data_IF_580903684131
#
_entry.id   IF_580903684131
#
_cell.length_a   1.000
_cell.length_b   1.000
_cell.length_c   1.000
_cell.angle_alpha   90.00
_cell.angle_beta   90.00
_cell.angle_gamma   90.00
#
_symmetry.space_group_name_H-M   'P 1'
#
loop_
_entity.id
_entity.type
_entity.pdbx_description
1 polymer ?
#
# COMPACT_ATOMS: atom_id res chain seq x y z
N UNK A 1 4.67 -13.31 -11.05
CA UNK A 1 4.66 -12.00 -9.85
C UNK A 1 5.94 -11.92 -9.47
N UNK A 2 7.03 -12.83 -8.72
CA UNK A 2 8.32 -12.70 -8.64
C UNK A 2 9.13 -12.73 -9.46
N UNK A 3 9.07 -13.58 -10.41
CA UNK A 3 10.42 -13.41 -11.50
C UNK A 3 9.93 -12.56 -12.19
N UNK A 4 9.17 -11.60 -12.80
CA UNK A 4 8.88 -10.11 -12.63
C UNK A 4 9.68 -9.45 -12.41
N UNK A 5 9.65 -9.22 -10.68
CA UNK A 5 10.16 -8.47 -9.55
C UNK A 5 11.33 -8.79 -9.67
N UNK A 6 11.81 -10.13 -9.93
CA UNK A 6 13.59 -10.35 -10.11
C UNK A 6 14.19 -9.62 -11.70
N UNK A 7 12.92 -9.98 -12.42
CA UNK A 7 13.88 -9.23 -13.72
C UNK A 7 13.63 -7.83 -13.69
N UNK A 8 13.13 -7.11 -13.05
CA UNK A 8 12.76 -5.41 -12.88
C UNK A 8 14.27 -5.57 -12.26
N UNK A 9 14.85 -5.78 -11.17
CA UNK A 9 15.90 -5.88 -9.91
C UNK A 9 17.17 -6.37 -10.53
N UNK A 10 16.97 -7.34 -11.60
CA UNK A 10 18.18 -7.20 -12.72
C UNK A 10 18.71 -6.57 -13.47
N UNK A 11 18.09 -5.07 -13.85
CA UNK A 11 18.15 -4.05 -14.80
C UNK A 11 18.71 -3.06 -13.56
N UNK A 12 19.28 -3.09 -12.13
CA UNK A 12 19.73 -2.48 -11.53
C UNK A 12 18.89 -1.68 -10.54
N UNK A 13 17.16 -1.92 -10.84
CA UNK A 13 16.27 -1.30 -9.83
C UNK A 13 16.40 -2.30 -8.25
N UNK A 14 16.52 -1.11 -7.94
CA UNK A 14 16.84 -1.05 -5.89
C UNK A 14 15.31 -1.13 -5.04
N UNK A 15 14.11 -0.82 -6.18
CA UNK A 15 13.04 -0.50 -5.75
C UNK A 15 11.70 -0.59 -6.52
N UNK A 16 10.83 -1.62 -5.83
CA UNK A 16 10.18 -2.23 -6.92
C UNK A 16 8.43 -1.84 -5.95
N UNK A 17 7.86 -1.13 -6.46
CA UNK A 17 6.43 -1.32 -6.04
C UNK A 17 5.13 -2.13 -6.77
N UNK A 18 4.91 -3.07 -5.89
CA UNK A 18 3.45 -3.57 -6.40
C UNK A 18 1.91 -3.05 -5.84
N UNK A 19 1.00 -3.56 -6.60
CA UNK A 19 -0.51 -2.57 -6.06
C UNK A 19 -0.69 -3.44 -5.10
N UNK A 20 -1.74 -2.48 -4.63
CA UNK A 20 -2.53 -2.93 -3.10
C UNK A 20 -3.30 -4.18 -3.34
N UNK A 21 -3.08 -5.15 -2.20
CA UNK A 21 -3.28 -6.48 -2.19
C UNK A 21 -2.88 -7.60 -3.18
N UNK A 22 -1.53 -7.21 -3.61
CA UNK A 22 -0.58 -7.76 -4.49
C UNK A 22 -0.30 -9.35 -4.00
N UNK A 23 -0.41 -9.41 -2.40
CA UNK A 23 -0.06 -10.68 -2.36
C UNK A 23 -1.26 -11.33 -1.49
N UNK A 24 -2.20 -10.97 -1.53
CA UNK A 24 -3.80 -11.73 -0.85
C UNK A 24 -3.52 -11.08 0.86
N UNK A 25 -3.61 -12.72 1.26
CA UNK A 25 -3.51 -13.16 2.71
C UNK A 25 -2.11 -12.69 3.05
N UNK A 26 -1.90 -11.92 3.85
CA UNK A 26 0.17 -11.99 4.50
C UNK A 26 -0.16 -13.36 5.58
N UNK A 27 0.13 -14.29 5.40
CA UNK A 27 0.56 -15.22 6.33
C UNK A 27 1.91 -15.42 5.98
N UNK A 28 1.89 -17.11 6.94
CA UNK A 28 3.37 -17.00 7.22
C UNK A 28 4.20 -17.76 6.19
N UNK A 29 3.11 -18.58 5.16
CA UNK A 29 3.59 -19.34 4.29
C UNK A 29 4.27 -17.92 3.18
N UNK A 30 3.56 -17.09 2.58
CA UNK A 30 3.32 -16.19 2.03
C UNK A 30 4.47 -15.38 1.97
N UNK A 31 5.13 -15.08 3.58
CA UNK A 31 6.17 -14.42 4.05
C UNK A 31 7.02 -15.21 3.62
N UNK A 32 7.32 -16.17 3.78
CA UNK A 32 8.38 -17.34 3.66
C UNK A 32 9.09 -17.20 2.13
N UNK A 33 7.79 -17.60 1.22
CA UNK A 33 7.84 -17.60 -0.20
C UNK A 33 8.57 -16.07 -0.64
N UNK A 34 8.28 -15.15 -0.15
CA UNK A 34 8.99 -14.10 -0.79
C UNK A 34 9.88 -13.46 -0.21
N UNK A 35 9.89 -13.38 1.44
CA UNK A 35 11.44 -13.37 1.71
C UNK A 35 12.82 -14.07 1.50
N UNK A 36 12.50 -15.57 1.08
CA UNK A 36 12.86 -16.27 0.20
C UNK A 36 13.54 -16.20 -0.88
N UNK A 37 12.80 -15.49 -1.66
CA UNK A 37 12.56 -15.05 -2.89
C UNK A 37 13.01 -13.60 -3.17
N UNK A 38 14.06 -13.15 -2.13
CA UNK A 38 14.55 -12.07 -2.23
C UNK A 38 16.03 -12.00 -1.02
N UNK A 39 16.31 -12.78 -0.46
CA UNK A 39 16.68 -13.02 0.40
C UNK A 39 18.45 -12.48 -0.51
N UNK A 40 18.82 -13.20 -1.66
CA UNK A 40 19.77 -13.11 -2.33
C UNK A 40 20.08 -11.79 -2.86
N UNK A 41 19.48 -11.06 -3.45
CA UNK A 41 19.21 -9.52 -4.44
C UNK A 41 18.86 -8.04 -3.29
N UNK A 42 19.95 -7.41 -3.70
CA UNK A 42 19.54 -5.98 -3.22
C UNK A 42 18.63 -5.06 -3.54
N UNK A 43 17.62 -5.73 -4.06
CA UNK A 43 16.42 -5.19 -4.49
C UNK A 43 15.05 -5.13 -3.15
N UNK A 44 14.67 -4.40 -2.65
CA UNK A 44 13.55 -4.03 -1.78
C UNK A 44 12.30 -4.02 -3.05
N UNK A 45 11.08 -4.64 -2.42
CA UNK A 45 9.92 -4.91 -2.68
C UNK A 45 8.92 -3.92 -1.95
N UNK A 46 7.86 -3.01 -2.27
CA UNK A 46 7.62 -3.36 -1.57
C UNK A 46 5.60 -3.30 -2.11
N UNK A 47 5.09 -3.88 -1.39
CA UNK A 47 3.77 -4.65 -1.75
C UNK A 47 2.46 -4.38 -0.82
N UNK A 48 1.28 -4.54 -1.58
CA UNK A 48 0.21 -4.48 -0.81
C UNK A 48 0.07 -6.19 -0.15
N UNK A 49 -0.80 -5.74 0.83
CA UNK A 49 -1.38 -6.96 1.63
C UNK A 49 -2.29 -7.10 2.70
N UNK A 50 -3.23 -8.12 2.72
CA UNK A 50 -4.26 -7.92 3.77
C UNK A 50 -3.55 -9.14 5.26
N UNK A 51 -3.33 -8.03 6.44
CA UNK A 51 -3.02 -8.79 7.50
C UNK A 51 -4.16 -9.64 8.28
N UNK A 52 -4.71 -10.48 8.53
CA UNK A 52 -6.03 -10.49 9.09
C UNK A 52 -5.73 -11.07 10.14
N UNK A 53 -6.72 -10.52 11.12
CA UNK A 53 -6.76 -11.42 12.92
C UNK A 53 -8.23 -11.04 12.97
N UNK A 54 -7.95 -11.53 14.11
CA UNK A 54 -9.86 -12.18 14.98
C UNK A 54 -10.86 -11.00 14.88
N UNK A 55 -10.29 -9.83 14.56
CA UNK A 55 -10.95 -8.66 15.28
C UNK A 55 -10.86 -8.22 13.38
N UNK A 56 -10.61 -8.57 12.31
CA UNK A 56 -10.63 -8.11 11.32
C UNK A 56 -9.86 -8.40 10.29
N UNK A 57 -9.25 -7.20 8.91
CA UNK A 57 -7.86 -7.63 8.90
C UNK A 57 -7.25 -5.78 8.50
N UNK A 58 -5.99 -5.80 8.53
CA UNK A 58 -5.70 -4.65 8.05
C UNK A 58 -4.63 -4.28 6.58
N UNK A 59 -5.47 -3.64 5.72
CA UNK A 59 -4.36 -3.24 4.51
C UNK A 59 -3.24 -2.72 4.84
N UNK A 60 -2.14 -3.32 4.45
CA UNK A 60 -0.67 -2.89 4.60
C UNK A 60 -0.31 -3.04 3.54
N UNK A 61 0.81 -2.17 3.21
CA UNK A 61 2.17 -2.17 2.73
C UNK A 61 3.15 -3.29 3.86
N UNK A 62 3.61 -3.72 2.78
CA UNK A 62 5.03 -4.39 3.31
C UNK A 62 6.07 -4.24 2.57
N UNK A 63 7.16 -3.98 3.13
CA UNK A 63 8.90 -4.28 2.47
C UNK A 63 9.26 -5.16 3.02
N UNK A 64 9.56 -6.13 1.51
CA UNK A 64 10.84 -7.23 1.79
C UNK A 64 11.82 -6.65 0.84
N UNK A 65 12.94 -7.41 1.28
CA UNK A 65 14.37 -7.41 1.44
C UNK A 65 15.17 -8.14 1.50
N UNK A 66 16.51 -8.43 1.53
CA UNK A 66 17.60 -9.00 2.01
C UNK A 66 17.44 -9.52 3.70
N UNK A 67 17.17 -8.29 4.38
CA UNK A 67 16.80 -8.32 5.91
C UNK A 67 15.48 -8.69 6.10
N UNK A 68 15.03 -9.17 5.67
CA UNK A 68 13.49 -10.08 5.65
C UNK A 68 12.41 -9.18 5.22
N UNK A 69 11.59 -8.87 6.05
CA UNK A 69 10.29 -8.08 5.61
C UNK A 69 9.68 -7.51 6.87
N UNK A 70 9.50 -6.13 6.80
CA UNK A 70 8.62 -5.17 7.98
C UNK A 70 7.11 -4.61 7.18
N UNK A 71 6.42 -4.52 8.22
CA UNK A 71 5.20 -3.70 7.72
C UNK A 71 5.37 -2.34 7.61
N UNK A 72 5.41 -1.45 6.61
CA UNK A 72 5.79 -0.06 6.64
C UNK A 72 5.00 0.69 6.69
N UNK A 73 3.35 0.34 6.20
CA UNK A 73 2.31 1.33 6.19
C UNK A 73 1.26 0.14 6.52
N UNK A 74 0.34 0.81 7.32
CA UNK A 74 -1.30 0.28 7.47
C UNK A 74 -2.42 1.32 7.12
N UNK A 75 -3.19 1.01 6.51
CA UNK A 75 -4.05 2.06 5.60
C UNK A 75 -5.16 2.54 6.89
N UNK A 76 -5.04 4.19 7.21
CA UNK A 76 -5.34 4.96 8.02
C UNK A 76 -6.47 4.81 7.45
N UNK A 77 -7.33 5.20 6.10
CA UNK A 77 -8.69 4.98 6.15
C UNK A 77 -9.11 4.48 4.79
N UNK A 78 -9.58 2.88 5.29
CA UNK A 78 -10.57 2.07 4.35
C UNK A 78 -11.76 2.76 3.84
N UNK A 79 -12.41 2.41 2.92
CA UNK A 79 -13.73 2.70 1.98
C UNK A 79 -15.02 2.33 3.11
N UNK A 80 -15.39 3.65 3.73
CA UNK A 80 -16.42 3.81 3.93
C UNK A 80 -17.61 2.45 3.55
N UNK A 81 -18.54 1.94 4.71
CA UNK A 81 -19.56 0.97 3.80
C UNK A 81 -19.36 -0.21 3.45
N UNK A 82 -18.05 0.03 2.49
CA UNK A 82 -17.65 -1.96 1.62
C UNK A 82 -16.67 -2.30 2.79
N UNK A 83 -14.93 -1.61 2.61
CA UNK A 83 -14.11 -2.01 3.76
C UNK A 83 -14.49 -2.04 5.21
N UNK A 84 -14.66 -0.79 5.69
CA UNK A 84 -14.73 -0.09 6.66
C UNK A 84 -16.12 -0.13 7.69
N UNK A 85 -16.49 -1.18 7.83
CA UNK A 85 -17.92 -1.58 9.09
C UNK A 85 -17.72 -1.82 10.51
N UNK A 86 -17.52 -0.65 11.30
CA UNK A 86 -17.46 -0.89 12.64
C UNK A 86 -18.64 -0.86 13.10
N UNK A 87 -19.76 -0.64 12.75
CA UNK A 87 -21.38 -0.93 12.98
C UNK A 87 -21.36 -2.84 13.34
N UNK A 88 -20.52 -3.25 11.89
CA UNK A 88 -20.72 -4.49 12.14
C UNK A 88 -20.59 -5.47 13.22
N UNK A 89 -19.51 -5.06 14.04
CA UNK A 89 -19.22 -5.67 15.21
C UNK A 89 -20.36 -5.72 16.26
N UNK A 90 -20.82 -4.50 16.17
CA UNK A 90 -22.28 -4.25 17.59
C UNK A 90 -23.49 -5.48 16.89
N UNK A 91 -23.43 -6.10 15.95
CA UNK A 91 -24.56 -6.85 15.64
C UNK A 91 -24.14 -8.35 15.06
N UNK A 92 -23.01 -8.65 15.96
CA UNK A 92 -22.34 -9.82 15.92
C UNK A 92 -21.69 -10.29 14.12
N UNK A 93 -21.40 -9.74 13.36
CA UNK A 93 -20.88 -10.29 12.14
C UNK A 93 -19.84 -10.05 12.06
N UNK A 94 -19.12 -10.57 10.76
CA UNK A 94 -17.70 -10.35 10.40
C UNK A 94 -16.93 -8.91 10.36
N UNK A 95 -16.01 -8.51 10.92
CA UNK A 95 -15.46 -7.50 10.96
C UNK A 95 -14.61 -7.33 10.06
N UNK A 96 -14.86 -5.82 8.83
CA UNK A 96 -13.81 -5.65 7.91
C UNK A 96 -12.58 -5.22 8.11
N UNK A 97 -12.27 -4.18 7.01
CA UNK A 97 -10.56 -3.43 7.49
C UNK A 97 -11.11 -2.73 8.67
N UNK A 98 -9.74 -2.66 9.44
CA UNK A 98 -9.46 -1.69 9.94
C UNK A 98 -8.94 -0.76 9.88
N UNK A 99 -8.91 0.68 10.51
CA UNK A 99 -9.07 1.91 9.78
C UNK A 99 -7.53 2.66 11.18
N UNK A 100 -6.23 3.12 10.62
CA UNK A 100 -5.59 2.87 11.49
C UNK A 100 -5.37 4.92 11.27
N UNK A 101 -6.24 5.50 12.00
CA UNK A 101 -6.94 7.22 11.63
C UNK A 101 -5.29 7.79 11.91
N UNK A 102 -4.84 7.18 13.54
CA UNK A 102 -3.87 8.02 13.91
C UNK A 102 -2.24 7.48 13.39
N UNK A 103 -2.08 6.81 12.42
CA UNK A 103 -1.04 5.82 12.27
C UNK A 103 0.10 7.18 11.15
N UNK A 104 1.21 6.49 11.72
CA UNK A 104 2.43 7.60 10.89
C UNK A 104 2.08 7.75 9.78
N UNK A 105 2.23 9.18 9.31
CA UNK A 105 1.33 9.87 7.87
C UNK A 105 2.70 9.79 6.27
N UNK A 106 4.17 9.12 6.99
CA UNK A 106 5.18 8.80 6.35
C UNK A 106 6.33 7.94 6.71
N UNK A 107 6.82 6.97 5.93
CA UNK A 107 7.29 5.92 5.87
C UNK A 107 8.99 6.11 5.10
N UNK A 108 9.83 5.53 5.83
CA UNK A 108 11.50 5.24 5.54
C UNK A 108 11.32 4.35 4.48
N UNK A 109 11.83 4.78 3.20
CA UNK A 109 12.68 3.64 2.36
C UNK A 109 13.78 3.81 2.02
N UNK A 110 14.69 2.91 1.78
CA UNK A 110 16.27 3.18 1.86
C UNK A 110 16.71 4.38 2.81
N UNK A 111 17.00 5.74 1.82
CA UNK A 111 17.40 7.04 1.91
C UNK A 111 16.86 8.08 2.36
N UNK A 112 15.32 7.41 1.70
CA UNK A 112 14.41 8.56 1.68
C UNK A 112 12.78 8.38 2.72
N UNK A 113 12.31 9.57 2.54
CA UNK A 113 10.61 9.29 3.37
C UNK A 113 9.74 9.50 2.20
N UNK A 114 8.58 8.14 2.11
CA UNK A 114 7.68 8.38 1.48
C UNK A 114 6.42 8.78 1.95
N UNK A 115 5.42 9.43 1.45
CA UNK A 115 3.98 9.59 1.88
C UNK A 115 3.12 8.62 1.45
N UNK A 116 2.70 7.12 2.11
CA UNK A 116 2.21 6.34 1.11
C UNK A 116 0.68 6.33 1.34
N UNK A 117 -0.22 6.47 0.13
CA UNK A 117 -2.11 6.16 0.24
C UNK A 117 -1.77 5.10 -0.51
N UNK A 118 -2.62 4.02 0.04
CA UNK A 118 -3.58 2.76 -0.29
C UNK A 118 -5.12 3.77 -0.71
N UNK A 119 -5.57 3.27 -1.93
CA UNK A 119 -6.70 3.10 -2.85
C UNK A 119 -7.51 4.12 -2.20
N UNK A 120 -8.59 4.65 -1.17
CA UNK A 120 -9.33 5.64 -1.43
C UNK A 120 -8.70 6.95 -0.26
N UNK A 121 -7.73 6.14 0.23
CA UNK A 121 -6.75 7.61 0.81
C UNK A 121 -6.37 8.52 -0.18
N UNK A 122 -6.50 8.01 -1.94
CA UNK A 122 -5.79 9.14 -2.42
C UNK A 122 -7.12 10.05 -2.76
N UNK A 123 -8.35 10.05 -2.61
CA UNK A 123 -9.17 10.80 -2.82
C UNK A 123 -9.62 11.52 -1.75
N UNK A 124 -9.29 10.98 -0.64
CA UNK A 124 -9.65 11.74 0.79
C UNK A 124 -8.73 13.59 1.17
N UNK A 125 -8.97 14.19 1.31
CA UNK A 125 -7.83 15.88 1.61
C UNK A 125 -7.10 15.17 3.02
N UNK A 126 -7.11 14.75 4.03
CA UNK A 126 -6.90 14.90 5.18
C UNK A 126 -5.31 14.01 5.18
N UNK A 127 -5.36 12.58 4.53
CA UNK A 127 -4.29 11.57 4.57
C UNK A 127 -3.29 12.48 3.74
N UNK A 128 -3.69 12.80 2.79
CA UNK A 128 -2.69 13.68 1.87
C UNK A 128 -1.85 14.87 2.55
N UNK A 129 -3.04 15.85 3.16
CA UNK A 129 -2.38 16.92 4.20
C UNK A 129 -1.78 15.97 4.71
N UNK A 130 -1.78 15.57 6.06
CA UNK A 130 -1.41 15.14 7.17
C UNK A 130 0.18 14.51 6.70
N UNK A 131 0.32 13.80 5.50
CA UNK A 131 1.64 13.12 5.15
C UNK A 131 2.38 14.27 4.26
N UNK A 132 2.10 15.26 3.89
CA UNK A 132 2.85 16.58 3.35
C UNK A 132 3.32 17.48 4.45
N UNK A 133 2.38 17.57 5.04
CA UNK A 133 2.70 18.25 6.75
C UNK A 133 3.98 17.50 7.34
N UNK A 134 4.78 16.59 7.10
CA UNK A 134 5.46 15.96 7.43
C UNK A 134 7.03 15.88 6.46
N UNK A 135 6.48 16.30 5.34
CA UNK A 135 7.45 16.64 4.09
C UNK A 135 8.36 15.60 4.06
N UNK A 136 7.64 14.84 3.10
CA UNK A 136 7.85 13.28 2.45
C UNK A 136 8.50 13.85 0.92
N UNK A 137 10.11 13.23 0.55
CA UNK A 137 10.63 12.92 -0.18
C UNK A 137 9.98 12.78 -1.90
N UNK A 138 8.92 11.79 -1.55
CA UNK A 138 8.02 11.28 -2.74
C UNK A 138 6.76 10.65 -2.40
N UNK A 139 5.58 10.59 -2.96
CA UNK A 139 4.63 9.84 -2.48
C UNK A 139 4.57 8.83 -3.12
N UNK A 140 3.81 7.77 -2.51
CA UNK A 140 3.92 6.30 -2.79
C UNK A 140 2.05 5.85 -3.04
N UNK A 141 1.57 5.78 -4.51
CA UNK A 141 0.03 5.84 -4.01
C UNK A 141 -0.10 3.92 -4.91
N UNK A 142 -0.77 2.92 -3.72
CA UNK A 142 -1.06 1.94 -4.34
C UNK A 142 -2.55 1.71 -4.79
N UNK A 143 -2.87 0.90 -5.62
CA UNK A 143 -4.53 0.39 -5.91
C UNK A 143 -5.24 -0.84 -6.14
N UNK A 144 -6.36 -1.00 -5.34
CA UNK A 144 -6.69 -2.77 -6.22
C UNK A 144 -8.04 -2.05 -7.40
N UNK A 145 -7.79 -1.84 -8.68
CA UNK A 145 -8.76 -1.80 -9.54
C UNK A 145 -9.75 -3.46 -10.12
N UNK A 146 -9.17 -4.27 -9.89
CA UNK A 146 -9.80 -5.68 -10.28
C UNK A 146 -11.39 -5.53 -10.37
N UNK A 147 -12.13 -5.18 -9.18
CA UNK A 147 -13.29 -5.35 -8.42
C UNK A 147 -14.21 -4.06 -9.58
N UNK A 148 -13.33 -2.98 -10.15
CA UNK A 148 -13.81 -1.67 -10.93
C UNK A 148 -13.80 -1.71 -12.05
N UNK A 149 -13.51 -2.82 -12.79
CA UNK A 149 -13.28 -2.89 -14.27
C UNK A 149 -14.41 -2.43 -15.21
N UNK A 150 -14.26 -1.84 -15.87
CA UNK A 150 -14.83 -1.01 -16.72
C UNK A 150 -15.79 0.60 -16.38
N UNK A 151 -15.16 0.57 -15.10
CA UNK A 151 -15.79 2.42 -14.01
C UNK A 151 -14.56 3.08 -14.39
N UNK A 152 -14.69 4.05 -13.94
CA UNK A 152 -13.99 5.29 -13.70
C UNK A 152 -12.87 5.55 -12.56
N UNK A 153 -12.55 4.43 -11.65
CA UNK A 153 -12.42 4.65 -10.27
C UNK A 153 -10.94 4.55 -10.26
N UNK A 154 -10.47 3.90 -10.99
CA UNK A 154 -8.61 3.94 -11.08
C UNK A 154 -8.54 5.07 -11.73
N UNK A 155 -9.14 5.45 -13.00
CA UNK A 155 -9.11 6.94 -13.48
C UNK A 155 -8.61 8.19 -12.68
N UNK A 156 -9.70 8.18 -11.99
CA UNK A 156 -10.29 9.10 -10.92
C UNK A 156 -8.56 9.29 -9.59
N UNK A 157 -8.52 8.23 -9.38
CA UNK A 157 -7.57 7.64 -8.42
C UNK A 157 -5.88 8.30 -8.92
N UNK A 158 -6.06 7.50 -10.06
CA UNK A 158 -5.03 8.34 -10.49
C UNK A 158 -4.51 9.86 -10.80
N UNK A 159 -5.72 10.24 -11.56
CA UNK A 159 -5.88 12.01 -11.30
C UNK A 159 -5.86 12.54 -10.29
N UNK A 160 -6.24 12.33 -9.36
CA UNK A 160 -6.02 13.41 -8.01
C UNK A 160 -5.01 12.79 -7.40
N UNK A 161 -4.17 11.64 -7.48
CA UNK A 161 -2.93 11.66 -6.88
C UNK A 161 -1.93 12.38 -7.84
N UNK A 162 -1.98 12.30 -8.48
CA UNK A 162 -1.41 13.02 -9.66
C UNK A 162 -1.49 15.16 -9.50
N UNK A 163 -2.84 15.21 -9.11
CA UNK A 163 -2.65 16.43 -8.87
C UNK A 163 -1.81 16.90 -7.53
N UNK A 164 -2.01 15.87 -6.61
CA UNK A 164 -2.03 16.22 -5.20
C UNK A 164 -0.39 16.46 -5.16
N UNK A 165 0.56 15.29 -6.18
CA UNK A 165 1.36 15.26 -6.47
C UNK A 165 2.18 16.58 -7.32
N UNK A 166 1.73 16.64 -7.89
CA UNK A 166 2.05 18.20 -8.84
C UNK A 166 2.09 19.56 -7.84
N UNK A 167 0.46 19.77 -6.95
CA UNK A 167 0.08 20.58 -6.40
C UNK A 167 1.20 20.97 -5.13
N UNK A 168 2.03 19.38 -5.00
CA UNK A 168 3.10 19.64 -3.57
C UNK A 168 4.48 19.64 -4.22
N UNK A 169 4.44 19.73 -5.50
CA UNK A 169 5.95 19.38 -5.92
C UNK A 169 6.80 18.01 -5.33
N UNK A 170 5.99 17.33 -5.33
CA UNK A 170 6.36 15.88 -4.88
C UNK A 170 6.67 14.77 -6.09
N UNK A 171 7.73 14.36 -6.38
CA UNK A 171 7.80 12.90 -7.16
C UNK A 171 6.38 11.91 -6.80
N UNK A 172 5.90 11.33 -7.72
CA UNK A 172 4.94 9.63 -7.48
C UNK A 172 5.41 8.77 -8.45
N UNK A 173 5.13 7.61 -7.42
CA UNK A 173 5.40 6.14 -7.79
C UNK A 173 3.53 5.92 -7.71
N UNK A 174 3.09 5.36 -8.85
CA UNK A 174 2.11 4.48 -8.70
C UNK A 174 1.87 3.15 -9.06
N UNK A 175 1.09 2.14 -8.36
CA UNK A 175 1.35 0.99 -8.83
C UNK A 175 -0.51 0.51 -8.62
N UNK A 176 -0.85 0.14 -9.34
CA UNK A 176 -2.05 -0.57 -9.61
C UNK A 176 -2.41 -1.72 -10.48
N UNK A 177 -3.38 -2.75 -9.93
CA UNK A 177 -3.47 -3.95 -10.72
C UNK A 177 -4.62 -3.64 -11.29
N UNK A 178 -5.24 -4.16 -12.35
CA UNK A 178 -6.64 -4.09 -13.06
C UNK A 178 -7.33 -5.42 -13.07
#
# INVERSE_FOLDING_TARGET
MIATVRGAAGDGTRYVVLPESALGFWTPTVERLWTGAFSDGDATVITGAAMVDPAGYNNVLVAIDRKGNRILYRERMPVPGSMWQPWRSWFGGSVGAKSDFFANPVVSIGGGRAAPLICYEQLIVWPVLQSVLHDPDFIIAVGNGWWTDGTSIVSIQRAATTAWAKLFAKPLVIAFNT
#
